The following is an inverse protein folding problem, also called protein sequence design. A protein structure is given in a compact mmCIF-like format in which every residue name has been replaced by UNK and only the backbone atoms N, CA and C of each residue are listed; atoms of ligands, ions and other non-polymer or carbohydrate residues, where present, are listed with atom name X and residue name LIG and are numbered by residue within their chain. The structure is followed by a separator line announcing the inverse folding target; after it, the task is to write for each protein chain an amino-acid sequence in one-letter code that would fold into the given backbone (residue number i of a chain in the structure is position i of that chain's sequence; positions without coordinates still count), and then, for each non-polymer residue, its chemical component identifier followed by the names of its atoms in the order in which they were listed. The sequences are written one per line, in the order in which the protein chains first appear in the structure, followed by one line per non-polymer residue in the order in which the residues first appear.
data_IF_101791778247
#
_entry.id   IF_101791778247
#
_cell.length_a   1.000
_cell.length_b   1.000
_cell.length_c   1.000
_cell.angle_alpha   90.00
_cell.angle_beta   90.00
_cell.angle_gamma   90.00
#
_symmetry.space_group_name_H-M   'P 1'
#
loop_
_entity.id
_entity.type
_entity.pdbx_description
1 polymer ?
#
# COMPACT_ATOMS: atom_id res chain seq x y z
N UNK A 1 -22.95 4.88 0.48
CA UNK A 1 -21.36 4.84 1.54
C UNK A 1 -20.17 5.10 0.29
N UNK A 2 -19.47 5.41 0.61
CA UNK A 2 -18.29 5.96 -0.29
C UNK A 2 -17.53 4.64 -0.50
N UNK A 3 -17.30 4.74 -1.74
CA UNK A 3 -16.62 3.57 -2.17
C UNK A 3 -14.83 3.82 -2.57
N UNK A 4 -14.23 2.45 -2.20
CA UNK A 4 -13.00 2.53 -1.80
C UNK A 4 -12.63 1.15 -2.82
N UNK A 5 -11.75 2.05 -3.54
CA UNK A 5 -10.75 0.86 -4.27
C UNK A 5 -9.83 -0.02 -3.83
N UNK A 6 -9.40 -1.23 -3.60
CA UNK A 6 -8.05 -2.13 -3.06
C UNK A 6 -7.30 -2.80 -3.40
N UNK A 7 -6.16 -2.11 -4.00
CA UNK A 7 -5.36 -3.25 -5.52
C UNK A 7 -4.59 -4.63 -4.38
N UNK A 8 -4.64 -5.72 -4.61
CA UNK A 8 -3.91 -6.85 -3.67
C UNK A 8 -5.05 -6.93 -2.72
N UNK A 9 -6.16 -7.27 -2.79
CA UNK A 9 -6.85 -7.57 -2.13
C UNK A 9 -7.27 -9.20 -1.44
N UNK A 10 -6.52 -9.93 -2.48
CA UNK A 10 -6.74 -11.29 -2.06
C UNK A 10 -6.56 -11.80 -0.61
N UNK A 11 -4.91 -11.33 -0.61
CA UNK A 11 -3.68 -11.84 0.22
C UNK A 11 -3.32 -10.43 1.40
N UNK A 12 -3.11 -10.70 2.50
CA UNK A 12 -1.62 -10.14 3.32
C UNK A 12 -2.29 -9.11 3.37
N UNK A 13 -1.67 -8.03 3.53
CA UNK A 13 -2.14 -6.41 3.96
C UNK A 13 -3.73 -6.56 3.42
N UNK A 14 -3.53 -6.81 1.94
CA UNK A 14 -4.81 -5.97 1.25
C UNK A 14 -5.77 -6.59 1.39
N UNK A 15 -6.14 -7.74 2.05
CA UNK A 15 -7.05 -8.26 2.61
C UNK A 15 -7.81 -8.08 4.16
N UNK A 16 -6.55 -7.59 4.65
CA UNK A 16 -7.22 -6.56 6.19
C UNK A 16 -7.44 -5.26 5.87
N UNK A 17 -6.69 -4.80 5.01
CA UNK A 17 -7.68 -3.22 4.15
C UNK A 17 -9.32 -3.29 3.73
N UNK A 18 -8.91 -4.29 3.37
CA UNK A 18 -10.95 -4.80 2.66
C UNK A 18 -11.55 -4.92 3.73
N UNK A 19 -11.34 -5.60 4.56
CA UNK A 19 -11.97 -5.87 6.05
C UNK A 19 -12.04 -4.75 6.88
N UNK A 20 -10.86 -4.20 6.89
CA UNK A 20 -11.04 -2.85 7.60
C UNK A 20 -11.78 -1.33 7.29
N UNK A 21 -11.63 -1.12 5.85
CA UNK A 21 -12.84 -0.28 5.41
C UNK A 21 -14.05 -0.58 5.30
N UNK A 22 -14.40 -2.39 4.97
CA UNK A 22 -15.95 -2.41 5.19
C UNK A 22 -16.37 -2.00 6.08
N UNK A 23 -15.60 -2.86 7.25
CA UNK A 23 -15.93 -2.25 9.23
C UNK A 23 -16.36 -0.70 9.02
N UNK A 24 -15.55 0.41 8.72
CA UNK A 24 -15.93 1.60 8.66
C UNK A 24 -16.79 1.97 7.75
N UNK A 25 -17.82 1.19 6.74
CA UNK A 25 -18.96 1.60 6.55
C UNK A 25 -18.37 1.86 4.68
N UNK A 26 -17.44 1.75 4.57
CA UNK A 26 -16.77 1.61 2.64
C UNK A 26 -17.54 0.56 2.06
N UNK A 27 -18.15 1.09 0.76
CA UNK A 27 -17.91 -0.14 0.01
C UNK A 27 -16.60 -0.38 -1.19
N UNK A 28 -16.16 -1.55 -0.58
CA UNK A 28 -15.14 -2.09 -1.40
C UNK A 28 -14.89 -2.98 -2.15
N UNK A 29 -14.09 -2.29 -3.58
CA UNK A 29 -13.90 -2.93 -4.55
C UNK A 29 -12.64 -3.67 -4.82
N UNK A 30 -12.28 -5.23 -4.08
CA UNK A 30 -10.85 -5.72 -3.78
C UNK A 30 -10.76 -5.90 -5.20
N UNK A 31 -9.37 -5.64 -5.97
CA UNK A 31 -9.03 -6.08 -7.33
C UNK A 31 -7.33 -6.69 -6.37
N UNK A 32 -7.74 -7.68 -8.10
CA UNK A 32 -6.86 -9.06 -7.51
C UNK A 32 -6.34 -9.47 -9.08
N UNK A 33 -5.67 -10.47 -9.30
CA UNK A 33 -4.93 -11.21 -10.04
C UNK A 33 -5.36 -12.27 -9.59
N UNK A 34 -5.69 -13.07 -8.29
CA UNK A 34 -5.55 -13.93 -7.55
C UNK A 34 -7.26 -14.24 -7.63
N UNK A 35 -7.89 -15.49 -7.60
CA UNK A 35 -9.80 -15.53 -6.85
C UNK A 35 -10.04 -15.14 -6.07
N UNK A 36 -10.74 -14.22 -5.67
CA UNK A 36 -11.19 -13.73 -4.31
C UNK A 36 -12.52 -14.52 -3.81
N UNK A 37 -12.97 -14.71 -2.77
CA UNK A 37 -14.40 -14.52 -2.17
C UNK A 37 -14.40 -13.76 -0.82
N UNK A 38 -15.32 -13.14 -1.06
CA UNK A 38 -15.68 -12.98 0.81
C UNK A 38 -17.12 -12.78 0.90
N UNK A 39 -17.50 -13.03 2.12
CA UNK A 39 -18.60 -13.20 3.12
C UNK A 39 -18.91 -11.84 3.36
N UNK A 40 -18.36 -10.66 3.52
CA UNK A 40 -18.65 -9.57 3.89
C UNK A 40 -19.69 -8.98 2.57
N UNK A 41 -20.53 -8.58 3.00
CA UNK A 41 -21.61 -8.17 1.45
C UNK A 41 -21.41 -6.89 0.72
N UNK A 42 -20.33 -5.59 1.68
CA UNK A 42 -19.82 -4.73 1.07
C UNK A 42 -18.58 -4.79 0.51
N UNK A 43 -17.69 -6.19 0.28
CA UNK A 43 -16.79 -6.61 -0.52
C UNK A 43 -17.03 -6.99 -1.94
N UNK A 44 -16.54 -5.87 -2.59
CA UNK A 44 -17.00 -7.05 -4.25
C UNK A 44 -15.39 -6.98 -4.92
N UNK A 45 -15.25 -8.14 -5.58
CA UNK A 45 -14.08 -9.07 -5.81
C UNK A 45 -14.18 -8.72 -7.44
N UNK A 46 -13.29 -8.14 -7.99
CA UNK A 46 -12.33 -7.97 -9.20
C UNK A 46 -11.85 -8.63 -10.19
N UNK A 47 -11.52 -9.50 -11.05
CA UNK A 47 -10.14 -9.68 -11.40
C UNK A 47 -9.25 -8.56 -11.56
N UNK A 48 -7.74 -8.27 -11.55
CA UNK A 48 -7.61 -7.64 -12.49
C UNK A 48 -6.13 -7.80 -12.09
N UNK A 49 -5.33 -8.02 -13.34
CA UNK A 49 -3.74 -8.00 -13.46
C UNK A 49 -3.12 -6.25 -13.80
N UNK A 50 -2.27 -6.28 -12.53
CA UNK A 50 -2.39 -4.56 -12.53
C UNK A 50 -1.13 -4.32 -13.47
N UNK A 51 -0.65 -5.16 -14.47
CA UNK A 51 0.00 -5.06 -15.78
C UNK A 51 -0.38 -4.92 -16.71
N UNK A 52 -1.83 -4.70 -16.98
CA UNK A 52 -2.69 -5.02 -18.23
C UNK A 52 -3.49 -3.35 -17.88
N UNK A 53 -3.20 -2.83 -19.17
CA UNK A 53 -3.50 -1.14 -18.79
C UNK A 53 -5.18 -0.98 -19.11
N UNK A 54 -5.48 -2.42 -20.20
CA UNK A 54 -6.66 -2.52 -20.48
C UNK A 54 -7.72 -2.73 -19.56
N UNK A 55 -7.24 -4.07 -18.75
CA UNK A 55 -7.95 -4.67 -17.48
C UNK A 55 -8.56 -3.43 -16.59
N UNK A 56 -7.49 -2.58 -16.03
CA UNK A 56 -7.57 -1.82 -15.16
C UNK A 56 -8.92 -0.80 -15.69
N UNK A 57 -8.44 0.01 -17.02
CA UNK A 57 -9.39 1.03 -17.60
C UNK A 57 -11.17 0.18 -16.99
N UNK A 58 -11.13 -0.79 -17.55
CA UNK A 58 -12.19 -1.66 -17.69
C UNK A 58 -12.68 -1.76 -16.13
N UNK A 59 -12.00 -2.24 -15.28
CA UNK A 59 -12.42 -2.96 -14.13
C UNK A 59 -12.90 -1.38 -13.41
N UNK A 60 -11.97 -0.19 -13.77
CA UNK A 60 -12.47 0.72 -12.85
C UNK A 60 -13.39 1.82 -12.98
N UNK A 61 -14.14 1.59 -14.66
CA UNK A 61 -15.55 2.03 -15.15
C UNK A 61 -16.65 1.22 -15.05
N UNK A 62 -16.56 -0.31 -15.07
CA UNK A 62 -17.16 -1.16 -14.01
C UNK A 62 -17.53 -0.49 -12.80
N UNK A 63 -16.86 -0.37 -11.83
CA UNK A 63 -16.68 -0.11 -10.61
C UNK A 63 -17.57 0.70 -10.58
N UNK A 64 -17.44 2.26 -10.78
CA UNK A 64 -17.68 3.29 -11.26
C UNK A 64 -19.46 3.60 -11.60
N UNK A 65 -19.97 2.46 -12.23
CA UNK A 65 -21.13 1.83 -13.15
C UNK A 65 -21.68 1.20 -12.11
N UNK A 66 -21.27 0.26 -10.89
CA UNK A 66 -21.91 -0.31 -10.35
C UNK A 66 -22.21 -0.21 -9.27
N UNK A 67 -20.69 0.45 -8.19
CA UNK A 67 -20.59 1.08 -7.21
C UNK A 67 -21.08 2.22 -6.76
N UNK A 68 -20.54 3.36 -7.65
CA UNK A 68 -20.87 4.45 -7.46
C UNK A 68 -19.20 5.22 -7.48
N UNK A 69 -18.82 6.49 -7.99
CA UNK A 69 -17.66 6.87 -7.81
C UNK A 69 -16.99 6.64 -6.72
N UNK A 70 -15.84 6.00 -7.20
CA UNK A 70 -14.66 5.78 -5.97
C UNK A 70 -14.51 7.09 -5.03
N UNK A 71 -13.99 7.19 -3.67
CA UNK A 71 -13.70 8.52 -2.82
C UNK A 71 -12.32 7.90 -2.47
N UNK A 72 -11.68 6.72 -2.56
CA UNK A 72 -10.73 6.26 -2.06
C UNK A 72 -10.06 5.25 -3.07
N UNK A 73 -8.74 5.22 -3.02
CA UNK A 73 -7.50 3.90 -3.68
C UNK A 73 -6.66 3.87 -2.52
N UNK A 74 -6.26 2.82 -2.78
CA UNK A 74 -5.06 2.36 -2.20
C UNK A 74 -4.48 1.14 -2.83
N UNK A 75 -3.56 1.70 -3.50
CA UNK A 75 -2.51 1.18 -4.46
C UNK A 75 -1.52 0.28 -3.20
N UNK A 76 -2.16 -1.28 -3.11
CA UNK A 76 -1.53 -2.16 -2.29
C UNK A 76 -1.01 -3.48 -3.08
N UNK A 77 -1.18 -3.44 -4.37
CA UNK A 77 -1.17 -4.55 -4.89
C UNK A 77 0.43 -4.66 -5.74
N UNK A 78 0.97 -5.76 -4.87
CA UNK A 78 2.58 -5.79 -5.82
C UNK A 78 3.10 -7.09 -5.33
N UNK A 79 3.84 -7.23 -5.80
CA UNK A 79 4.87 -8.34 -6.03
C UNK A 79 6.09 -8.06 -5.19
N UNK A 80 6.54 -9.26 -4.61
CA UNK A 80 8.20 -9.13 -4.03
C UNK A 80 8.75 -10.47 -4.11
N UNK A 81 9.59 -10.23 -5.05
CA UNK A 81 10.19 -11.86 -6.09
C UNK A 81 11.48 -11.57 -6.41
N UNK A 82 12.01 -12.75 -6.86
CA UNK A 82 13.57 -12.80 -7.61
C UNK A 82 14.98 -12.29 -6.60
N UNK A 83 14.59 -12.74 -5.58
CA UNK A 83 15.53 -12.63 -4.72
C UNK A 83 16.80 -13.37 -4.96
N UNK A 84 18.08 -12.30 -5.65
CA UNK A 84 18.73 -13.31 -6.05
C UNK A 84 20.36 -12.27 -6.04
N UNK A 85 21.38 -13.10 -5.97
CA UNK A 85 22.80 -11.69 -6.77
C UNK A 85 22.02 -11.01 -7.67
N UNK A 86 22.44 -9.81 -7.64
CA UNK A 86 22.19 -8.71 -8.32
C UNK A 86 23.04 -9.19 -10.15
N UNK A 87 24.46 -9.10 -10.19
CA UNK A 87 24.58 -9.76 -11.69
C UNK A 87 23.50 -10.85 -12.29
N UNK A 88 22.87 -11.66 -11.53
CA UNK A 88 21.76 -12.36 -11.94
C UNK A 88 20.39 -12.15 -12.74
N UNK A 89 19.95 -10.62 -11.48
CA UNK A 89 19.03 -10.64 -12.10
C UNK A 89 19.02 -10.00 -13.39
N UNK A 90 17.65 -10.49 -13.94
CA UNK A 90 17.34 -10.43 -15.49
C UNK A 90 16.28 -9.26 -15.40
N UNK A 91 16.90 -7.90 -16.77
CA UNK A 91 15.84 -7.44 -16.85
C UNK A 91 14.32 -7.63 -16.99
N UNK A 92 13.99 -9.21 -17.64
CA UNK A 92 12.31 -8.62 -17.72
C UNK A 92 12.12 -9.33 -16.34
N UNK A 93 12.96 -9.21 -15.34
CA UNK A 93 12.56 -9.58 -13.89
C UNK A 93 12.02 -8.48 -12.87
N UNK A 94 13.43 -7.41 -13.19
CA UNK A 94 13.24 -5.79 -12.97
C UNK A 94 12.12 -5.38 -14.03
N UNK A 95 11.69 -5.51 -15.17
CA UNK A 95 10.80 -5.29 -15.32
C UNK A 95 8.82 -5.50 -14.97
N UNK A 96 9.28 -6.92 -14.39
CA UNK A 96 7.88 -7.25 -14.18
C UNK A 96 7.68 -6.78 -12.30
N UNK A 97 8.10 -6.74 -12.01
CA UNK A 97 8.01 -6.03 -10.65
C UNK A 97 7.92 -4.80 -10.79
N UNK A 98 8.41 -3.71 -11.69
CA UNK A 98 8.31 -2.59 -11.38
C UNK A 98 6.46 -2.31 -12.75
N UNK A 99 6.76 -3.35 -13.53
CA UNK A 99 5.06 -3.13 -14.06
C UNK A 99 4.14 -3.50 -13.21
N UNK A 100 4.20 -4.31 -12.20
CA UNK A 100 3.20 -4.30 -10.83
C UNK A 100 3.14 -3.51 -10.05
N UNK A 101 4.35 -3.25 -9.37
CA UNK A 101 4.33 -2.42 -8.11
C UNK A 101 4.31 -0.54 -8.81
N UNK A 102 4.79 -0.21 -10.11
CA UNK A 102 5.09 0.87 -9.65
C UNK A 102 4.05 1.20 -11.08
N UNK A 103 4.47 0.65 -12.59
CA UNK A 103 3.65 0.97 -13.88
C UNK A 103 1.74 0.78 -13.24
N UNK A 104 1.83 -0.24 -12.50
CA UNK A 104 0.17 -0.65 -12.13
C UNK A 104 -0.15 0.63 -11.18
N UNK A 105 0.27 0.81 -10.00
CA UNK A 105 -0.05 2.15 -9.22
C UNK A 105 -0.40 3.32 -9.97
N UNK A 106 0.40 3.93 -10.78
CA UNK A 106 0.42 4.97 -11.95
C UNK A 106 -0.63 4.85 -12.48
N UNK A 107 -0.99 3.54 -12.98
CA UNK A 107 -2.34 3.17 -14.16
C UNK A 107 -3.56 3.77 -12.65
N UNK A 108 -3.51 2.87 -11.92
CA UNK A 108 -4.77 2.75 -10.93
C UNK A 108 -4.81 4.76 -11.02
N UNK A 109 -3.97 5.27 -9.95
CA UNK A 109 -3.63 6.43 -10.27
C UNK A 109 -4.45 7.39 -11.11
N UNK A 110 -4.17 7.41 -12.28
CA UNK A 110 -4.69 7.82 -13.71
C UNK A 110 -6.56 7.50 -14.01
N UNK A 111 -6.57 5.96 -13.66
CA UNK A 111 -7.99 5.93 -13.99
C UNK A 111 -8.83 6.29 -12.70
N UNK A 112 -8.68 6.33 -11.52
CA UNK A 112 -8.99 7.15 -10.09
C UNK A 112 -9.32 8.87 -10.65
N UNK A 113 -8.13 9.24 -10.85
CA UNK A 113 -8.16 10.59 -10.93
C UNK A 113 -9.12 11.22 -12.73
N UNK A 114 -9.39 10.29 -13.34
CA UNK A 114 -10.52 10.45 -14.27
C UNK A 114 -11.98 10.57 -13.54
N UNK A 115 -11.89 9.35 -13.20
CA UNK A 115 -13.55 9.29 -12.27
C UNK A 115 -13.81 10.32 -11.26
N UNK A 116 -12.24 10.78 -10.31
CA UNK A 116 -13.05 11.92 -9.43
C UNK A 116 -12.79 13.34 -9.83
N UNK A 117 -12.50 13.40 -11.58
CA UNK A 117 -12.38 14.96 -11.52
C UNK A 117 -13.52 15.57 -11.83
N UNK A 118 -13.37 16.64 -10.80
CA UNK A 118 -14.63 17.74 -10.16
C UNK A 118 -15.46 17.09 -9.05
N UNK A 119 -15.33 16.58 -8.62
CA UNK A 119 -15.77 15.82 -7.70
C UNK A 119 -15.80 16.67 -6.23
N UNK A 120 -14.25 17.03 -6.38
CA UNK A 120 -13.67 18.01 -5.18
C UNK A 120 -13.26 17.07 -3.87
N UNK A 121 -13.32 15.82 -4.72
CA UNK A 121 -12.69 15.03 -3.14
C UNK A 121 -11.91 13.82 -3.78
N UNK A 122 -11.20 13.61 -3.19
CA UNK A 122 -10.14 12.06 -3.33
C UNK A 122 -9.21 11.57 -2.42
N UNK A 123 -8.85 10.52 -2.46
CA UNK A 123 -7.65 9.94 -1.48
C UNK A 123 -7.07 9.03 -2.28
N UNK A 124 -6.23 8.59 -2.18
CA UNK A 124 -4.88 8.12 -3.00
C UNK A 124 -3.66 7.63 -2.38
N UNK A 125 -3.44 6.50 -1.52
CA UNK A 125 -3.10 5.88 -0.57
C UNK A 125 -2.01 4.59 -1.35
N UNK A 126 -0.63 4.95 -1.87
CA UNK A 126 0.04 4.47 -1.95
C UNK A 126 0.89 3.68 -0.80
N UNK A 127 1.05 2.21 -0.84
CA UNK A 127 1.49 1.19 0.06
C UNK A 127 3.23 1.19 -0.58
N UNK A 128 3.59 2.17 0.20
CA UNK A 128 5.59 1.53 -0.30
C UNK A 128 5.80 0.34 0.17
N UNK A 129 7.46 0.85 1.09
CA UNK A 129 7.85 -0.43 2.21
C UNK A 129 8.77 0.86 2.27
N UNK A 130 8.99 0.66 3.93
CA UNK A 130 11.07 0.83 4.76
C UNK A 130 11.85 0.52 3.54
N UNK A 131 11.35 -0.34 2.54
CA UNK A 131 12.82 -0.57 1.37
C UNK A 131 13.11 0.46 0.48
N UNK A 132 12.47 1.66 0.44
CA UNK A 132 12.50 2.49 0.02
C UNK A 132 13.75 3.42 -0.27
N UNK A 133 14.40 3.04 1.60
CA UNK A 133 15.60 3.73 2.11
C UNK A 133 16.24 2.46 3.14
N UNK A 134 15.71 1.51 3.16
CA UNK A 134 16.86 0.72 4.11
C UNK A 134 16.19 -0.62 3.69
N UNK A 135 17.45 -0.75 2.51
CA UNK A 135 17.52 -2.36 1.51
C UNK A 135 18.13 -3.51 2.62
N UNK A 136 17.67 -4.74 1.82
CA UNK A 136 18.55 -6.31 1.93
C UNK A 136 19.24 -6.50 0.85
N UNK A 137 20.63 -6.88 0.27
CA UNK A 137 21.13 -7.25 -1.07
C UNK A 137 19.65 -8.36 -1.36
N UNK A 138 19.87 -8.41 -3.03
CA UNK A 138 19.14 -8.98 -3.83
C UNK A 138 17.88 -8.48 -3.91
N UNK A 139 17.18 -7.53 -3.73
CA UNK A 139 15.77 -6.88 -3.36
C UNK A 139 16.09 -5.91 -4.31
N UNK A 140 16.84 -5.68 -5.18
CA UNK A 140 16.88 -4.18 -5.85
C UNK A 140 15.68 -4.09 -6.47
N UNK A 141 15.25 -4.77 -7.59
CA UNK A 141 13.86 -4.10 -8.23
C UNK A 141 12.93 -3.85 -7.17
N UNK A 142 12.56 -4.78 -6.27
CA UNK A 142 11.53 -4.27 -5.50
C UNK A 142 12.00 -2.82 -4.46
N UNK A 143 13.12 -2.55 -4.06
CA UNK A 143 13.46 -1.75 -3.67
C UNK A 143 13.52 -0.68 -4.66
N UNK A 144 14.00 -0.48 -6.10
CA UNK A 144 13.54 0.36 -6.67
C UNK A 144 11.80 0.52 -6.78
N UNK A 145 11.04 -0.15 -7.01
CA UNK A 145 9.62 -0.16 -6.95
C UNK A 145 9.21 0.61 -6.17
N UNK A 146 9.38 0.57 -4.79
CA UNK A 146 8.70 1.56 -3.44
C UNK A 146 9.58 2.64 -3.41
N UNK A 147 10.94 2.91 -3.60
CA UNK A 147 11.17 4.06 -4.02
C UNK A 147 10.68 4.86 -4.84
N UNK A 148 10.36 4.34 -6.43
CA UNK A 148 9.85 4.99 -7.43
C UNK A 148 8.18 5.26 -7.00
N UNK A 149 7.62 4.91 -5.84
CA UNK A 149 6.14 4.59 -5.52
C UNK A 149 6.20 5.88 -4.58
N UNK A 150 7.03 6.15 -3.82
CA UNK A 150 7.51 7.62 -3.00
C UNK A 150 7.55 8.64 -3.59
N UNK A 151 8.26 8.65 -5.00
CA UNK A 151 8.37 9.44 -5.68
C UNK A 151 7.42 9.98 -6.49
N UNK A 152 6.49 8.81 -7.21
CA UNK A 152 5.19 9.50 -7.25
C UNK A 152 4.64 9.96 -6.88
N UNK A 153 4.31 9.38 -5.71
CA UNK A 153 3.38 10.08 -4.44
C UNK A 153 3.86 11.38 -4.68
N UNK A 154 4.80 12.10 -4.27
CA UNK A 154 5.41 13.38 -4.25
C UNK A 154 5.03 14.16 -5.34
N UNK A 155 5.26 13.60 -6.54
CA UNK A 155 4.93 14.36 -8.34
C UNK A 155 3.48 14.28 -8.11
N UNK A 156 2.42 13.43 -7.76
CA UNK A 156 0.97 13.49 -8.09
C UNK A 156 0.24 14.39 -6.95
N UNK A 157 0.95 14.58 -5.58
CA UNK A 157 0.40 15.22 -4.63
C UNK A 157 0.41 16.97 -5.45
N UNK A 158 1.18 17.58 -5.80
CA UNK A 158 1.67 18.77 -6.81
C UNK A 158 1.28 18.99 -8.07
N UNK A 159 1.02 17.70 -9.09
CA UNK A 159 -0.05 17.76 -9.92
C UNK A 159 -1.43 18.25 -9.80
N UNK A 160 -2.04 17.66 -8.64
CA UNK A 160 -3.18 17.67 -8.68
C UNK A 160 -3.95 18.44 -7.44
N UNK A 161 -2.79 19.64 -7.29
CA UNK A 161 -3.25 20.73 -6.65
C UNK A 161 -4.80 21.43 -7.31
N UNK A 162 -5.28 21.64 -6.45
CA UNK A 162 -6.42 22.50 -6.10
C UNK A 162 -8.14 21.58 -6.63
N UNK A 163 -7.59 20.41 -6.97
CA UNK A 163 -8.37 19.62 -7.21
C UNK A 163 -9.10 19.09 -5.87
N UNK A 164 -8.89 18.75 -4.54
CA UNK A 164 -9.37 18.18 -3.90
C UNK A 164 -9.08 16.96 -3.43
N UNK A 165 -8.41 16.22 -4.69
CA UNK A 165 -7.58 15.06 -4.41
C UNK A 165 -6.31 14.91 -3.82
N UNK A 166 -5.91 14.10 -2.18
CA UNK A 166 -4.45 14.01 -2.11
C UNK A 166 -3.85 12.56 -2.09
N UNK A 167 -2.88 12.63 -2.13
CA UNK A 167 -1.76 11.82 -2.21
C UNK A 167 -1.09 11.84 -1.36
N UNK A 168 -0.93 10.45 -0.49
CA UNK A 168 0.35 10.03 0.69
C UNK A 168 0.77 8.79 0.49
N UNK A 169 1.65 8.42 0.96
CA UNK A 169 2.06 6.80 1.21
C UNK A 169 2.42 6.50 2.69
N UNK A 170 2.25 4.94 2.45
CA UNK A 170 2.35 4.45 4.16
C UNK A 170 3.55 3.65 3.57
N UNK A 171 4.73 3.45 4.06
CA UNK A 171 5.79 2.98 4.36
C UNK A 171 5.73 1.88 5.66
N UNK A 172 5.44 0.28 5.12
CA UNK A 172 5.14 -0.21 6.18
C UNK A 172 6.52 -0.96 6.39
N UNK A 173 7.09 -1.37 7.32
CA UNK A 173 8.22 -2.39 8.11
C UNK A 173 7.73 -3.22 8.04
N UNK A 174 8.31 -3.97 9.09
CA UNK A 174 7.78 -6.10 8.87
C UNK A 174 6.59 -5.52 9.90
N UNK A 175 5.48 -6.13 8.77
CA UNK A 175 4.17 -6.85 9.20
C UNK A 175 4.21 -8.03 9.26
N UNK A 176 3.94 -8.87 9.90
CA UNK A 176 3.50 -10.11 9.79
C UNK A 176 2.13 -10.66 10.05
N UNK A 177 1.44 -11.46 8.76
CA UNK A 177 0.03 -11.51 8.29
C UNK A 177 -0.74 -12.88 8.61
N UNK A 178 0.41 -13.57 8.77
CA UNK A 178 0.17 -15.38 9.22
C UNK A 178 1.22 -15.56 10.78
N UNK A 179 0.75 -16.33 11.36
CA UNK A 179 1.10 -17.01 12.24
C UNK A 179 2.18 -16.20 13.27
N UNK A 180 1.17 -14.84 13.76
CA UNK A 180 2.18 -14.42 14.48
C UNK A 180 2.67 -14.71 15.91
N UNK A 181 1.68 -15.67 16.76
CA UNK A 181 2.19 -16.05 17.56
C UNK A 181 3.54 -16.97 17.68
N UNK A 182 3.81 -17.62 16.21
CA UNK A 182 5.44 -18.28 15.88
C UNK A 182 6.67 -17.41 16.05
N UNK A 183 6.00 -16.10 15.90
CA UNK A 183 7.34 -15.09 16.19
C UNK A 183 8.05 -15.40 17.46
N UNK A 184 9.19 -14.92 17.21
CA UNK A 184 10.40 -15.09 18.75
C UNK A 184 10.84 -13.58 18.92
N UNK A 185 10.60 -13.99 20.27
CA UNK A 185 11.10 -12.28 21.29
C UNK A 185 12.42 -11.84 20.60
N UNK A 186 13.03 -12.40 19.91
CA UNK A 186 14.10 -11.48 18.83
C UNK A 186 13.97 -10.79 17.68
N UNK A 187 12.47 -11.06 17.02
CA UNK A 187 11.93 -10.70 16.31
C UNK A 187 10.97 -9.27 16.65
N UNK A 188 10.42 -9.85 17.82
CA UNK A 188 10.01 -8.23 18.34
C UNK A 188 11.14 -7.22 18.79
N UNK A 189 12.56 -7.54 18.97
CA UNK A 189 13.42 -6.68 19.75
C UNK A 189 13.68 -5.63 18.62
N UNK A 190 13.72 -6.13 17.43
CA UNK A 190 13.94 -5.32 16.64
C UNK A 190 13.63 -3.79 16.52
N UNK A 191 12.02 -3.99 16.94
CA UNK A 191 11.25 -2.90 17.11
C UNK A 191 11.62 -1.99 18.06
N UNK A 192 11.80 -1.11 18.36
CA UNK A 192 11.61 -0.29 19.58
C UNK A 192 10.12 -0.04 20.51
N UNK A 193 9.15 -0.28 19.48
CA UNK A 193 7.67 -0.31 19.70
C UNK A 193 7.40 -1.58 20.22
N UNK A 194 8.70 -2.11 20.99
CA UNK A 194 7.96 -3.71 21.42
C UNK A 194 8.07 -4.71 20.87
N UNK A 195 7.37 -4.58 19.36
CA UNK A 195 6.35 -5.78 19.02
C UNK A 195 6.62 -6.01 17.18
N UNK A 196 6.83 -6.54 16.27
CA UNK A 196 6.50 -6.97 14.66
C UNK A 196 5.13 -6.22 14.75
N UNK A 197 4.70 -5.37 13.75
CA UNK A 197 3.72 -4.51 13.15
C UNK A 197 2.51 -5.85 12.59
N UNK A 198 1.02 -5.64 12.77
CA UNK A 198 0.05 -6.23 12.44
C UNK A 198 -0.70 -5.39 11.18
N UNK A 199 -1.17 -6.37 10.15
CA UNK A 199 -1.82 -5.51 9.36
C UNK A 199 -2.63 -4.73 9.49
N UNK A 200 -3.71 -4.32 10.61
CA UNK A 200 -4.56 -3.53 11.46
C UNK A 200 -3.75 -2.48 11.67
N UNK A 201 -2.14 -2.35 12.26
CA UNK A 201 -1.38 -1.20 11.66
C UNK A 201 -1.23 -0.12 10.50
N UNK A 202 -1.34 -1.28 9.90
CA UNK A 202 -1.42 -0.56 8.39
C UNK A 202 -2.63 0.55 7.80
N UNK A 203 -3.59 -0.83 8.05
CA UNK A 203 -5.00 -0.45 8.45
C UNK A 203 -5.51 0.75 8.71
N UNK A 204 -5.13 1.41 10.12
CA UNK A 204 -5.31 2.34 10.95
C UNK A 204 -4.67 3.35 10.01
N UNK A 205 -3.37 3.30 10.10
CA UNK A 205 -2.65 4.56 9.23
C UNK A 205 -3.68 5.06 7.99
N UNK A 206 -4.08 3.90 7.10
CA UNK A 206 -5.07 4.11 5.55
C UNK A 206 -6.21 5.01 6.03
N UNK A 207 -6.84 4.61 7.21
CA UNK A 207 -7.84 5.02 7.34
C UNK A 207 -7.75 6.10 8.12
N UNK A 208 -6.76 6.79 8.61
CA UNK A 208 -6.51 7.61 9.26
C UNK A 208 -6.05 8.86 7.61
N UNK A 209 -5.40 8.54 6.57
CA UNK A 209 -5.11 8.89 5.87
C UNK A 209 -6.56 9.40 4.55
N UNK A 210 -7.16 8.14 4.83
CA UNK A 210 -8.19 8.13 4.31
C UNK A 210 -9.92 9.21 4.94
N UNK A 211 -9.73 9.72 5.90
CA UNK A 211 -10.49 10.60 6.14
C UNK A 211 -10.43 12.20 5.57
N UNK A 212 -12.13 12.49 5.79
CA UNK A 212 -12.56 13.52 5.06
C UNK A 212 -11.79 14.96 5.71
N UNK A 213 -11.54 14.78 6.94
CA UNK A 213 -10.73 15.94 8.05
C UNK A 213 -9.51 16.11 7.89
N UNK A 214 -8.50 14.77 7.18
CA UNK A 214 -7.54 15.11 6.94
C UNK A 214 -6.83 15.86 5.68
N UNK A 215 -8.11 16.50 4.83
CA UNK A 215 -7.65 16.79 3.86
C UNK A 215 -6.09 17.92 3.34
N UNK A 216 -5.63 18.39 4.75
CA UNK A 216 -4.25 19.16 4.35
C UNK A 216 -3.37 18.15 4.92
N UNK A 217 -3.64 16.89 5.02
CA UNK A 217 -2.45 16.10 5.05
C UNK A 217 -2.01 15.50 2.76
N UNK A 218 -1.02 16.06 2.77
CA UNK A 218 -0.94 15.57 1.38
C UNK A 218 0.61 15.29 1.20
N UNK A 219 0.92 14.64 0.48
CA UNK A 219 2.42 14.41 -0.04
C UNK A 219 3.44 13.75 0.89
N UNK A 220 2.42 13.24 2.34
CA UNK A 220 3.34 12.78 3.03
C UNK A 220 3.86 10.93 2.83
N UNK A 221 5.41 10.46 2.64
CA UNK A 221 5.22 9.04 3.31
C UNK A 221 5.43 8.87 4.12
N UNK A 222 4.46 7.93 5.04
CA UNK A 222 4.13 7.43 6.86
C UNK A 222 5.05 6.11 7.04
N UNK A 223 5.90 6.20 7.81
CA UNK A 223 6.60 4.65 8.19
C UNK A 223 5.42 4.22 9.16
N UNK A 224 4.97 3.11 9.14
CA UNK A 224 4.38 2.22 10.20
C UNK A 224 5.37 0.89 10.16
N UNK A 225 6.14 1.13 11.02
CA UNK A 225 7.33 0.71 11.06
C UNK A 225 8.28 -0.16 12.22
N UNK A 226 7.14 0.80 13.67
CA UNK A 226 7.79 0.49 14.55
C UNK A 226 9.23 1.04 15.28
N UNK A 227 9.25 1.91 14.81
CA UNK A 227 10.70 2.87 14.99
C UNK A 227 11.58 1.96 14.02
N UNK A 228 11.45 0.86 13.91
CA UNK A 228 12.93 -0.17 13.33
C UNK A 228 13.61 0.86 12.33
N UNK A 229 13.28 1.41 11.48
CA UNK A 229 14.23 2.08 10.64
C UNK A 229 14.85 3.37 10.96
N UNK A 230 14.46 3.98 12.47
CA UNK A 230 15.38 4.73 13.14
C UNK A 230 16.52 4.31 13.73
N UNK A 231 16.43 3.40 14.44
CA UNK A 231 17.34 2.82 15.72
C UNK A 231 18.66 2.72 14.50
N UNK A 232 20.31 2.77 15.41
CA UNK A 232 21.14 2.97 15.10
C UNK A 232 21.42 1.18 14.95
N UNK A 233 22.76 0.91 14.52
CA UNK A 233 22.99 -0.40 14.24
C UNK A 233 24.22 -0.59 14.98
N UNK A 234 24.41 -0.06 16.05
CA UNK A 234 25.12 -0.16 16.65
C UNK A 234 25.39 -1.71 17.92
N UNK A 235 25.97 -1.78 18.33
CA UNK A 235 26.09 -3.03 19.55
C UNK A 235 25.14 -2.35 20.70
N UNK A 236 24.67 -2.53 21.27
CA UNK A 236 23.54 -2.04 22.34
C UNK A 236 24.51 -1.99 23.82
N UNK A 237 24.96 -0.93 23.94
CA UNK A 237 25.26 -0.48 25.26
C UNK A 237 24.34 -0.27 26.43
N UNK A 238 24.85 -0.89 27.59
CA UNK A 238 24.33 -0.71 28.88
C UNK A 238 22.39 0.02 28.53
N UNK A 239 21.45 -1.15 28.97
CA UNK A 239 19.81 0.37 28.87
C UNK A 239 20.39 1.37 29.96
N UNK A 240 19.98 2.44 29.09
CA UNK A 240 19.74 4.07 30.02
C UNK A 240 19.08 4.26 31.33
N UNK A 241 18.09 2.88 31.00
CA UNK A 241 17.04 3.21 31.90
C UNK A 241 16.63 1.52 32.55
N UNK A 242 17.34 1.46 33.76
CA UNK A 242 17.11 0.20 34.24
C UNK A 242 16.45 0.65 35.90
N UNK A 243 15.25 0.30 35.53
CA UNK A 243 13.76 0.35 37.38
C UNK A 243 14.98 0.10 38.02
#
# INVERSE_FOLDING_TARGET
MPVAIITGGAAGIGRHLCAGFAREGYVVAALDIQPMSSPHPDIHCFPCDLRDEAAITSVFHTIAQTLGTPRVLINNGAVSRFRKPFPLLEAKEFDDVLGTNLRGAFLCCREFVRLCRGTGYGRIINIASTRYQQNECGWEAYGASKGGLVSLTASLCVSLHGTGITVNAVSPGWIQVDDYDSLRPCDHSQHPSGRVGKPEDVCNACLFLAGEENGFVNGVNLPVDGVMTRRMIYPEADPLWTE
#
